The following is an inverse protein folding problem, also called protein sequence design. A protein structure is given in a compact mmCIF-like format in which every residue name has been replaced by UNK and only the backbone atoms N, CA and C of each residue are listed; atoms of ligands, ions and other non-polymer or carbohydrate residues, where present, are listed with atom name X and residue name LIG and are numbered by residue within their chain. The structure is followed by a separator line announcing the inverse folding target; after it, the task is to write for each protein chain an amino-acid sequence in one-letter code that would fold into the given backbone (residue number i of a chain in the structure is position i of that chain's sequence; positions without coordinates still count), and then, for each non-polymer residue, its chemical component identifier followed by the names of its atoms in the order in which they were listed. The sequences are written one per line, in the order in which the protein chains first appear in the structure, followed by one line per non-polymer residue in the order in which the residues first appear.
data_IF_627944027493
#
_entry.id   IF_627944027493
#
_cell.length_a   1.000
_cell.length_b   1.000
_cell.length_c   1.000
_cell.angle_alpha   90.00
_cell.angle_beta   90.00
_cell.angle_gamma   90.00
#
_symmetry.space_group_name_H-M   'P 1'
#
loop_
_entity.id
_entity.type
_entity.pdbx_description
1 polymer ?
#
# COMPACT_ATOMS: atom_id res chain seq x y z
N UNK A 1 -63.68 -5.65 28.10
CA UNK A 1 -62.81 -6.98 28.03
C UNK A 1 -62.57 -6.53 26.56
N UNK A 2 -63.12 -6.95 25.35
CA UNK A 2 -62.59 -6.98 23.90
C UNK A 2 -61.62 -5.41 23.81
N UNK A 3 -62.50 -4.54 24.02
CA UNK A 3 -61.37 -3.38 23.55
C UNK A 3 -60.35 -3.13 24.09
N UNK A 4 -59.80 -3.48 25.14
CA UNK A 4 -58.74 -3.76 26.22
C UNK A 4 -57.70 -4.42 25.78
N UNK A 5 -57.84 -6.00 25.18
CA UNK A 5 -57.25 -6.14 24.78
C UNK A 5 -56.90 -6.33 23.19
N UNK A 6 -57.69 -5.51 22.62
CA UNK A 6 -56.88 -4.75 21.47
C UNK A 6 -56.19 -4.05 21.28
N UNK A 7 -56.61 -2.82 22.29
CA UNK A 7 -55.17 -2.00 22.91
C UNK A 7 -54.07 -2.78 23.72
N UNK A 8 -53.93 -3.33 24.09
CA UNK A 8 -52.94 -4.17 24.26
C UNK A 8 -52.05 -5.09 23.59
N UNK A 9 -52.80 -5.71 22.45
CA UNK A 9 -52.03 -6.10 20.81
C UNK A 9 -51.11 -4.90 20.68
N UNK A 10 -51.85 -4.20 20.53
CA UNK A 10 -51.38 -2.38 19.44
C UNK A 10 -50.70 -1.86 20.06
N UNK A 11 -50.09 -2.06 21.36
CA UNK A 11 -49.10 -1.55 22.01
C UNK A 11 -48.25 -2.51 21.68
N UNK A 12 -48.21 -3.98 22.41
CA UNK A 12 -47.32 -4.89 22.06
C UNK A 12 -46.70 -4.80 20.77
N UNK A 13 -47.38 -4.83 19.25
CA UNK A 13 -46.87 -4.07 18.59
C UNK A 13 -46.09 -3.40 17.90
N UNK A 14 -46.50 -2.01 18.87
CA UNK A 14 -45.79 -0.87 18.55
C UNK A 14 -44.66 -1.09 19.13
N UNK A 15 -44.70 -2.17 20.52
CA UNK A 15 -42.99 -1.73 20.59
C UNK A 15 -42.47 -2.41 20.29
N UNK A 16 -42.83 -3.92 19.64
CA UNK A 16 -42.42 -4.74 18.62
C UNK A 16 -41.37 -3.92 17.52
N UNK A 17 -42.25 -3.00 16.92
CA UNK A 17 -42.20 -2.34 15.44
C UNK A 17 -40.40 -1.69 16.13
N UNK A 18 -40.99 -0.95 17.20
CA UNK A 18 -39.67 -0.09 17.82
C UNK A 18 -38.14 -0.70 18.13
N UNK A 19 -38.62 -2.02 18.80
CA UNK A 19 -37.25 -2.65 18.73
C UNK A 19 -36.85 -3.22 17.83
N UNK A 20 -37.50 -3.72 16.91
CA UNK A 20 -36.79 -4.55 15.19
C UNK A 20 -36.36 -2.99 14.83
N UNK A 21 -36.84 -1.62 14.34
CA UNK A 21 -36.35 -0.62 14.09
C UNK A 21 -34.64 -0.54 14.58
N UNK A 22 -35.16 -0.31 16.05
CA UNK A 22 -33.41 0.05 16.91
C UNK A 22 -32.35 -1.10 16.70
N UNK A 23 -32.80 -2.39 16.60
CA UNK A 23 -31.91 -3.85 16.49
C UNK A 23 -31.63 -3.39 15.15
N UNK A 24 -32.29 -3.13 13.52
CA UNK A 24 -31.91 -3.03 12.63
C UNK A 24 -30.57 -1.50 12.51
N UNK A 25 -31.20 -0.89 13.30
CA UNK A 25 -29.73 0.54 13.18
C UNK A 25 -28.81 -0.12 14.15
N UNK A 26 -28.44 -0.56 15.22
CA UNK A 26 -27.60 -1.16 15.23
C UNK A 26 -26.89 -2.10 15.06
N UNK A 27 -27.95 -3.08 14.34
CA UNK A 27 -26.81 -4.16 13.31
C UNK A 27 -26.38 -3.59 12.35
N UNK A 28 -27.33 -1.89 11.46
CA UNK A 28 -26.23 -1.40 10.85
C UNK A 28 -25.21 -1.18 10.93
N UNK A 29 -25.23 0.25 12.33
CA UNK A 29 -24.53 0.89 12.56
C UNK A 29 -23.04 -0.15 13.04
N UNK A 30 -22.99 -1.00 13.77
CA UNK A 30 -21.85 -2.30 13.87
C UNK A 30 -21.34 -2.87 13.09
N UNK A 31 -22.12 -3.05 11.31
CA UNK A 31 -21.71 -3.78 10.08
C UNK A 31 -21.07 -2.45 10.03
N UNK A 32 -21.78 -1.57 9.59
CA UNK A 32 -20.53 -0.64 9.25
C UNK A 32 -19.60 0.10 9.74
N UNK A 33 -18.79 0.15 11.06
CA UNK A 33 -17.97 0.39 12.18
C UNK A 33 -16.88 -0.78 11.86
N UNK A 34 -17.84 -2.00 11.60
CA UNK A 34 -16.43 -3.65 11.54
C UNK A 34 -15.94 -3.13 10.06
N UNK A 35 -16.50 -2.81 8.91
CA UNK A 35 -16.44 -2.30 7.36
C UNK A 35 -15.83 -1.17 7.43
N UNK A 36 -15.76 -0.11 8.62
CA UNK A 36 -14.15 0.98 8.55
C UNK A 36 -13.13 0.64 8.89
N UNK A 37 -13.42 -0.69 9.86
CA UNK A 37 -11.99 -0.57 10.32
C UNK A 37 -11.30 -1.71 9.45
N UNK A 38 -12.19 -2.66 8.66
CA UNK A 38 -11.62 -3.37 7.85
C UNK A 38 -10.93 -2.86 6.74
N UNK A 39 -11.56 -1.33 5.72
CA UNK A 39 -10.86 -0.51 5.27
C UNK A 39 -9.46 -0.14 5.69
N UNK A 40 -9.36 0.68 6.82
CA UNK A 40 -8.62 1.11 7.50
C UNK A 40 -7.58 0.52 7.75
N UNK A 41 -7.52 -0.98 8.32
CA UNK A 41 -6.11 -1.68 8.50
C UNK A 41 -5.42 -2.00 6.52
N UNK A 42 -6.69 -2.33 5.53
CA UNK A 42 -6.54 -2.70 3.98
C UNK A 42 -5.68 -1.60 3.57
N UNK A 43 -5.67 -0.71 3.91
CA UNK A 43 -5.27 0.94 3.49
C UNK A 43 -3.97 0.90 4.65
N UNK A 44 -3.72 0.91 6.01
CA UNK A 44 -2.61 0.83 6.09
C UNK A 44 -1.54 -0.24 5.83
N UNK A 45 -1.96 -1.05 5.46
CA UNK A 45 -0.87 -2.48 4.81
C UNK A 45 -0.61 -2.10 3.53
N UNK A 46 -1.70 -1.59 2.73
CA UNK A 46 -1.31 -1.20 1.20
C UNK A 46 -0.01 -0.18 1.23
N UNK A 47 -0.28 0.87 2.22
CA UNK A 47 0.73 1.83 1.91
C UNK A 47 1.96 1.94 2.87
N UNK A 48 1.69 0.57 3.90
CA UNK A 48 3.20 0.36 4.00
C UNK A 48 3.61 -0.51 3.02
N UNK A 49 3.56 -1.57 2.39
CA UNK A 49 4.06 -2.42 1.04
C UNK A 49 4.62 -1.25 -0.02
N UNK A 50 3.41 -0.58 -0.31
CA UNK A 50 4.07 0.47 -1.18
C UNK A 50 5.30 1.28 -0.46
N UNK A 51 5.44 2.02 0.18
CA UNK A 51 6.53 2.19 0.81
C UNK A 51 7.80 1.36 1.17
N UNK A 52 7.80 0.03 0.94
CA UNK A 52 8.89 -0.99 1.47
C UNK A 52 9.40 -0.65 -0.20
N UNK A 53 8.06 -1.28 -1.45
CA UNK A 53 8.99 -1.42 -2.32
C UNK A 53 9.00 0.07 -3.15
N UNK A 54 8.59 1.12 -3.00
CA UNK A 54 9.42 2.75 -2.92
C UNK A 54 10.98 2.47 -2.78
N UNK A 55 11.24 1.83 -1.40
CA UNK A 55 12.52 2.10 -0.88
C UNK A 55 13.02 0.34 -1.22
N UNK A 56 13.05 -0.31 -1.52
CA UNK A 56 13.45 -1.42 -2.20
C UNK A 56 13.87 -0.87 -3.94
N UNK A 57 13.37 -0.76 -4.46
CA UNK A 57 13.38 -0.20 -5.63
C UNK A 57 14.63 1.14 -5.83
N UNK A 58 14.31 2.38 -5.04
CA UNK A 58 15.18 2.96 -4.62
C UNK A 58 16.60 2.70 -4.74
N UNK A 59 16.89 1.64 -3.46
CA UNK A 59 18.32 1.17 -3.38
C UNK A 59 18.62 0.42 -4.26
N UNK A 60 17.77 0.00 -5.00
CA UNK A 60 18.36 -1.65 -5.84
C UNK A 60 18.20 -1.34 -7.29
N UNK A 61 17.47 -0.26 -7.77
CA UNK A 61 17.73 0.16 -9.26
C UNK A 61 18.17 1.40 -8.65
N UNK A 62 17.42 2.26 -8.59
CA UNK A 62 17.85 3.95 -9.13
C UNK A 62 18.79 4.58 -8.18
N UNK A 63 19.48 3.55 -7.52
CA UNK A 63 20.78 3.93 -7.00
C UNK A 63 21.65 3.55 -8.00
N UNK A 64 21.86 2.73 -8.18
CA UNK A 64 22.95 2.02 -8.67
C UNK A 64 22.78 2.17 -10.21
N UNK A 65 21.82 2.53 -10.94
CA UNK A 65 21.83 3.42 -12.30
C UNK A 65 22.22 4.63 -12.04
N UNK A 66 21.85 5.51 -10.98
CA UNK A 66 22.65 6.42 -11.11
C UNK A 66 24.03 6.83 -10.87
N UNK A 67 24.82 5.72 -10.17
CA UNK A 67 26.02 5.69 -10.21
C UNK A 67 26.61 5.10 -11.52
N UNK A 68 25.99 4.36 -12.20
CA UNK A 68 26.47 3.86 -13.86
C UNK A 68 26.42 5.05 -14.65
N UNK A 69 25.44 5.73 -14.45
CA UNK A 69 24.90 7.27 -15.19
C UNK A 69 26.26 7.79 -14.81
N UNK A 70 26.62 8.52 -13.65
CA UNK A 70 27.57 8.57 -13.17
C UNK A 70 28.80 8.92 -13.86
N UNK A 71 29.60 7.09 -14.06
CA UNK A 71 30.56 7.09 -14.35
C UNK A 71 30.71 7.07 -15.94
N UNK A 72 29.42 6.57 -16.59
CA UNK A 72 29.63 7.33 -17.99
C UNK A 72 30.08 8.64 -17.87
N UNK A 73 29.23 9.62 -17.45
CA UNK A 73 29.23 10.92 -17.60
C UNK A 73 30.92 11.03 -17.49
N UNK A 74 31.26 10.58 -16.96
CA UNK A 74 33.01 10.86 -16.53
C UNK A 74 33.70 10.49 -17.36
N UNK A 75 33.26 9.46 -18.20
CA UNK A 75 34.22 8.46 -19.39
C UNK A 75 34.00 9.66 -20.32
N UNK A 76 32.63 10.08 -20.85
CA UNK A 76 32.34 10.74 -21.49
C UNK A 76 33.31 12.59 -21.37
N UNK A 77 33.52 12.50 -20.83
CA UNK A 77 33.93 13.88 -20.32
C UNK A 77 35.98 13.66 -20.59
N UNK A 78 36.23 12.29 -20.59
CA UNK A 78 37.24 12.28 -20.78
C UNK A 78 38.06 11.65 -19.53
N UNK A 79 37.49 11.34 -17.99
CA UNK A 79 37.75 10.74 -17.17
C UNK A 79 37.24 9.28 -16.95
N UNK A 80 38.78 8.60 -17.30
CA UNK A 80 38.85 6.75 -17.72
C UNK A 80 39.26 6.41 -16.04
N UNK A 81 39.37 7.73 -15.11
CA UNK A 81 40.23 6.93 -13.75
C UNK A 81 38.83 6.49 -12.67
N UNK A 82 37.20 7.02 -13.38
CA UNK A 82 36.24 6.59 -12.42
C UNK A 82 35.65 5.49 -12.60
N UNK A 83 35.21 4.45 -12.12
CA UNK A 83 34.38 3.02 -11.80
C UNK A 83 33.33 2.95 -11.34
N UNK A 84 32.51 2.52 -11.97
CA UNK A 84 30.68 2.18 -10.63
C UNK A 84 31.30 0.61 -10.14
N UNK A 85 31.24 0.43 -8.66
CA UNK A 85 31.70 -0.41 -7.79
C UNK A 85 30.09 -0.56 -7.29
N UNK A 86 28.84 -0.73 -8.65
CA UNK A 86 27.78 -1.38 -8.78
C UNK A 86 27.81 -3.25 -8.50
N UNK A 87 27.71 -4.05 -7.30
CA UNK A 87 27.75 -5.40 -7.01
C UNK A 87 26.48 -5.60 -7.37
N UNK A 88 26.14 -6.30 -8.68
CA UNK A 88 24.69 -6.46 -9.09
C UNK A 88 24.84 -7.98 -10.01
N UNK A 89 23.88 -8.72 -9.54
CA UNK A 89 23.78 -9.67 -10.40
C UNK A 89 22.77 -9.97 -11.43
N UNK A 90 22.07 -8.68 -12.24
CA UNK A 90 20.97 -8.20 -13.04
C UNK A 90 21.56 -7.44 -14.50
N UNK A 91 21.23 -6.95 -15.00
CA UNK A 91 21.27 -6.38 -16.37
C UNK A 91 22.28 -5.61 -15.37
N UNK A 92 21.98 -4.72 -14.50
CA UNK A 92 22.69 -3.30 -14.12
C UNK A 92 24.29 -3.86 -13.88
N UNK A 93 24.90 -4.72 -13.29
CA UNK A 93 25.93 -5.60 -12.70
C UNK A 93 26.36 -5.56 -14.13
N UNK A 94 26.32 -6.17 -15.23
CA UNK A 94 26.51 -6.34 -16.55
C UNK A 94 26.63 -4.93 -17.45
N UNK A 95 25.97 -4.29 -17.22
CA UNK A 95 26.27 -2.77 -17.88
C UNK A 95 27.34 -1.89 -16.99
N UNK A 96 27.41 -2.47 -15.70
CA UNK A 96 28.20 -1.62 -14.74
C UNK A 96 29.80 -2.42 -15.40
N UNK A 97 29.79 -2.96 -15.46
CA UNK A 97 30.83 -4.16 -15.75
C UNK A 97 31.29 -4.20 -17.19
N UNK A 98 30.83 -3.79 -18.17
CA UNK A 98 30.69 -3.29 -19.62
C UNK A 98 31.60 -1.59 -19.29
N UNK A 99 31.04 -0.80 -18.53
CA UNK A 99 31.38 0.32 -18.75
C UNK A 99 32.92 0.49 -18.08
N UNK A 100 32.85 -0.50 -16.82
CA UNK A 100 34.40 -0.33 -15.93
C UNK A 100 35.56 -1.11 -17.30
N UNK A 101 34.95 -1.51 -18.31
CA UNK A 101 36.20 -2.16 -18.98
C UNK A 101 36.34 -1.56 -20.01
N UNK A 102 35.32 -0.45 -20.71
CA UNK A 102 35.47 0.50 -21.60
C UNK A 102 36.40 1.63 -21.24
N UNK A 103 36.88 2.24 -19.58
CA UNK A 103 37.41 3.00 -19.07
C UNK A 103 38.68 2.42 -18.86
N UNK A 104 38.64 1.13 -18.82
CA UNK A 104 39.86 0.37 -18.71
C UNK A 104 41.05 0.12 -20.33
N UNK A 105 40.14 0.21 -21.04
CA UNK A 105 40.86 0.13 -22.09
C UNK A 105 41.41 1.61 -22.97
#
# INVERSE_FOLDING_TARGET
VAVEKVRSSIQALSEAAITQTRKIADESSSALSSASSIVMIGLFISTLLAVIISIVITRRITGPVQEVVGVVKAVADGDLTRSSKVDSQDEIGDLAHAINQMASS
#
